data_IF_519542807760
#
_entry.id   IF_519542807760
#
_cell.length_a   1.000
_cell.length_b   1.000
_cell.length_c   1.000
_cell.angle_alpha   90.00
_cell.angle_beta   90.00
_cell.angle_gamma   90.00
#
_symmetry.space_group_name_H-M   'P 1'
#
loop_
_entity.id
_entity.type
_entity.pdbx_description
1 polymer ?
#
# COMPACT_ATOMS: atom_id res chain seq x y z
N UNK A 1 14.39 8.61 -9.76
CA UNK A 1 14.01 7.60 -8.82
C UNK A 1 14.85 6.45 -8.46
N UNK A 2 15.55 5.99 -7.92
CA UNK A 2 16.52 5.55 -7.27
C UNK A 2 16.26 3.88 -7.38
N UNK A 3 15.08 3.60 -7.62
CA UNK A 3 14.71 1.94 -7.84
C UNK A 3 14.51 1.79 -9.14
N UNK A 4 14.45 2.78 -9.98
CA UNK A 4 14.96 2.82 -11.96
C UNK A 4 15.81 2.82 -11.78
N UNK A 5 17.04 3.55 -11.96
CA UNK A 5 18.16 3.95 -12.19
C UNK A 5 19.00 2.51 -11.93
N UNK A 6 18.52 2.14 -10.27
CA UNK A 6 19.55 1.21 -10.09
C UNK A 6 18.88 -0.17 -10.42
N UNK A 7 17.78 -0.67 -11.19
CA UNK A 7 17.05 -1.45 -11.47
C UNK A 7 16.79 -2.46 -9.85
N UNK A 8 16.61 -1.87 -8.60
CA UNK A 8 16.26 -2.43 -8.00
C UNK A 8 15.03 -2.02 -7.07
N UNK A 9 15.10 -3.51 -6.13
CA UNK A 9 13.43 -3.28 -5.25
C UNK A 9 13.41 -2.80 -4.70
N UNK A 10 12.81 -1.44 -3.80
CA UNK A 10 12.81 -1.04 -2.62
C UNK A 10 11.38 -1.90 -1.44
N UNK A 11 11.92 -2.69 -0.65
CA UNK A 11 10.88 -2.69 0.37
C UNK A 11 10.92 -1.48 1.40
N UNK A 12 9.74 -1.44 1.76
CA UNK A 12 9.28 -0.33 2.95
C UNK A 12 7.49 -0.85 3.65
N UNK A 13 8.09 -0.88 5.06
CA UNK A 13 6.87 -1.34 6.13
C UNK A 13 6.39 0.01 6.43
N UNK A 14 5.34 0.20 6.54
CA UNK A 14 4.28 1.61 7.36
C UNK A 14 3.19 1.45 7.31
N UNK A 15 2.51 2.08 8.60
CA UNK A 15 1.60 1.86 9.15
C UNK A 15 0.46 3.52 8.19
N UNK A 16 1.12 4.21 7.54
CA UNK A 16 1.13 5.84 7.31
C UNK A 16 0.86 5.33 5.62
N UNK A 17 -0.46 5.51 5.37
CA UNK A 17 -1.43 5.20 3.95
C UNK A 17 -0.79 6.11 2.84
N UNK A 18 -0.58 7.27 3.25
CA UNK A 18 0.17 8.52 2.44
C UNK A 18 1.49 7.90 1.73
N UNK A 19 2.49 7.69 2.98
CA UNK A 19 3.70 6.84 2.18
C UNK A 19 3.15 5.82 1.41
N UNK A 20 2.30 4.94 1.31
CA UNK A 20 2.01 3.58 0.83
C UNK A 20 1.60 4.24 -0.64
N UNK A 21 0.92 4.96 -0.89
CA UNK A 21 0.52 5.58 -2.05
C UNK A 21 1.16 5.88 -3.05
N UNK A 22 2.50 5.78 -2.67
CA UNK A 22 3.97 6.39 -3.49
C UNK A 22 4.10 5.39 -4.19
N UNK A 23 3.93 4.14 -3.46
CA UNK A 23 4.08 2.53 -4.20
C UNK A 23 3.19 2.31 -5.05
N UNK A 24 4.62 1.10 -6.08
CA UNK A 24 3.70 0.73 -7.09
C UNK A 24 2.64 -0.36 -6.85
N UNK A 25 2.81 -0.82 -5.95
CA UNK A 25 1.97 -2.22 -5.21
C UNK A 25 2.06 -2.13 -3.36
N UNK A 26 0.78 -2.13 -3.00
CA UNK A 26 1.28 -2.33 -1.43
C UNK A 26 0.36 -3.38 -1.09
N UNK A 27 1.01 -4.05 -0.01
CA UNK A 27 0.24 -5.66 0.22
C UNK A 27 -0.02 -5.57 1.77
N UNK A 28 -1.19 -6.03 2.20
CA UNK A 28 -1.86 -5.40 3.82
C UNK A 28 -1.45 -6.73 4.32
N UNK A 29 -1.05 -6.88 5.58
CA UNK A 29 -0.55 -7.88 6.30
C UNK A 29 -1.26 -7.95 7.52
N UNK A 30 -2.33 -8.86 7.94
CA UNK A 30 -2.70 -9.11 9.68
C UNK A 30 -2.28 -10.39 10.11
N UNK A 31 -1.43 -10.14 11.29
CA UNK A 31 -1.63 -11.26 12.04
C UNK A 31 -0.51 -12.50 11.35
N UNK A 32 0.49 -11.61 10.34
CA UNK A 32 1.71 -12.76 9.93
C UNK A 32 1.36 -13.29 8.42
N UNK A 33 0.21 -12.90 7.82
CA UNK A 33 -0.31 -13.43 6.85
C UNK A 33 -0.91 -11.73 5.72
N UNK A 34 -0.76 -12.54 4.74
CA UNK A 34 -1.37 -11.10 3.51
C UNK A 34 -2.86 -11.61 3.27
N UNK A 35 -3.37 -10.34 3.34
CA UNK A 35 -4.76 -10.42 3.33
C UNK A 35 -5.43 -9.51 1.86
N UNK A 36 -4.89 -8.65 1.63
CA UNK A 36 -5.30 -7.89 0.53
C UNK A 36 -3.77 -7.35 -0.19
N UNK A 37 -3.94 -7.12 -1.37
CA UNK A 37 -2.74 -6.80 -2.40
C UNK A 37 -3.19 -5.55 -3.27
N UNK A 38 -2.88 -4.64 -3.78
CA UNK A 38 -3.16 -3.71 -4.52
C UNK A 38 -1.75 -3.52 -5.51
N UNK A 39 -2.10 -2.70 -6.71
CA UNK A 39 -1.81 -2.01 -7.86
C UNK A 39 -2.19 -0.74 -7.96
N UNK A 40 -1.10 0.28 -7.86
CA UNK A 40 -1.46 1.51 -8.25
C UNK A 40 -2.14 1.75 -10.28
N UNK A 41 -1.55 1.04 -10.84
CA UNK A 41 -1.66 0.80 -12.14
C UNK A 41 -1.88 2.10 -12.92
N UNK A 42 -2.82 2.76 -13.53
CA UNK A 42 -3.14 4.15 -14.25
C UNK A 42 -3.66 5.04 -13.15
N UNK A 43 -3.89 4.44 -11.91
CA UNK A 43 -4.57 5.84 -10.81
C UNK A 43 -3.81 7.09 -10.37
N UNK A 44 -4.49 7.98 -10.54
CA UNK A 44 -3.70 9.00 -9.67
C UNK A 44 -3.68 8.34 -7.90
N UNK A 45 -2.42 9.57 -7.74
CA UNK A 45 -1.95 8.93 -6.49
C UNK A 45 -3.29 9.25 -5.45
N UNK A 46 -4.39 10.25 -5.78
CA UNK A 46 -5.29 10.28 -4.59
C UNK A 46 -5.73 9.46 -4.67
N UNK A 47 -6.51 9.06 -5.96
CA UNK A 47 -7.48 7.81 -6.08
C UNK A 47 -6.65 6.37 -5.34
N UNK A 48 -5.43 6.53 -5.83
CA UNK A 48 -4.74 5.00 -4.95
C UNK A 48 -5.13 5.32 -3.39
N UNK A 49 -4.31 6.59 -2.92
CA UNK A 49 -4.71 6.73 -1.34
C UNK A 49 -5.90 6.75 -0.71
N UNK A 50 -7.18 7.15 -1.86
CA UNK A 50 -8.41 6.93 -0.81
C UNK A 50 -8.86 5.36 -0.95
N UNK A 51 -8.18 4.45 -2.11
CA UNK A 51 -8.47 3.10 -1.67
C UNK A 51 -7.76 2.65 -0.65
N UNK A 52 -6.53 2.70 -0.68
CA UNK A 52 -5.76 2.61 0.39
C UNK A 52 -6.46 3.14 2.02
N UNK A 53 -7.15 3.82 2.39
CA UNK A 53 -7.82 4.49 3.52
C UNK A 53 -8.96 3.17 3.75
N UNK A 54 -9.51 3.21 2.25
CA UNK A 54 -10.77 2.64 2.47
C UNK A 54 -10.43 1.00 3.09
N UNK A 55 -9.24 0.56 2.77
CA UNK A 55 -8.99 -1.22 3.17
C UNK A 55 -8.32 -1.03 4.10
N UNK A 56 -7.44 -0.21 5.10
CA UNK A 56 -6.94 -0.05 6.21
C UNK A 56 -8.15 0.54 6.94
N UNK A 57 -9.35 0.68 7.07
CA UNK A 57 -9.85 1.18 7.74
C UNK A 57 -10.34 -0.04 8.13
N UNK A 58 -11.37 -0.96 6.94
CA UNK A 58 -11.74 -1.96 7.08
C UNK A 58 -10.80 -2.92 7.85
N UNK A 59 -9.95 -3.28 7.63
CA UNK A 59 -8.71 -3.89 8.84
C UNK A 59 -9.12 -3.42 9.13
N UNK A 60 -8.65 -2.23 9.90
CA UNK A 60 -8.97 -2.07 11.70
C UNK A 60 -10.02 -1.56 12.29
N UNK A 61 -10.94 -2.12 11.38
CA UNK A 61 -12.80 -1.96 11.97
C UNK A 61 -13.05 -3.93 12.64
N UNK A 62 -12.08 -4.57 11.91
CA UNK A 62 -12.95 -5.93 12.31
C UNK A 62 -11.58 -6.43 13.67
N UNK A 63 -11.93 -5.44 14.44
CA UNK A 63 -11.54 -5.49 16.20
C UNK A 63 -12.68 -5.30 17.14
N UNK A 64 -13.54 -5.47 16.45
CA UNK A 64 -15.31 -5.34 17.13
C UNK A 64 -16.29 -6.77 16.82
#
# INVERSE_FOLDING_TARGET
>A
MLNKTFKTTVLMITHDPFAASYCQRVIFLRDGKIVNEMFKGEQSEKEFFDRILTIQSAIGSDKR
#
